data_IF_003027581059
#
_entry.id   IF_003027581059
#
_cell.length_a   1.000
_cell.length_b   1.000
_cell.length_c   1.000
_cell.angle_alpha   90.00
_cell.angle_beta   90.00
_cell.angle_gamma   90.00
#
_symmetry.space_group_name_H-M   'P 1'
#
loop_
_entity.id
_entity.type
_entity.pdbx_description
1 polymer ?
#
# COMPACT_ATOMS: atom_id res chain seq x y z
N UNK A 1 43.38 -15.11 -8.89
CA UNK A 1 43.59 -15.86 -7.35
C UNK A 1 42.34 -16.71 -8.02
N UNK A 2 43.14 -17.98 -7.21
CA UNK A 2 42.45 -19.22 -7.36
C UNK A 2 40.98 -19.57 -7.29
N UNK A 3 40.68 -20.90 -8.49
CA UNK A 3 39.40 -21.79 -8.36
C UNK A 3 40.05 -22.83 -7.60
N UNK A 4 39.67 -22.64 -6.04
CA UNK A 4 39.45 -23.95 -5.26
C UNK A 4 38.18 -23.84 -4.48
N UNK A 5 37.29 -24.37 -4.29
CA UNK A 5 36.02 -24.72 -3.34
C UNK A 5 35.03 -24.96 -3.85
N UNK A 6 34.67 -26.12 -4.71
CA UNK A 6 33.52 -26.31 -5.45
C UNK A 6 33.43 -27.88 -4.93
N UNK A 7 32.46 -28.11 -3.82
CA UNK A 7 32.35 -29.30 -3.07
C UNK A 7 31.02 -29.87 -3.99
N UNK A 8 31.26 -30.72 -5.26
CA UNK A 8 29.94 -32.02 -5.80
C UNK A 8 29.44 -32.42 -4.64
N UNK A 9 28.32 -32.20 -4.38
CA UNK A 9 27.31 -32.22 -3.74
C UNK A 9 26.20 -33.39 -5.01
N UNK A 10 26.53 -34.95 -5.07
CA UNK A 10 25.82 -35.65 -5.90
C UNK A 10 24.58 -35.81 -5.41
N UNK A 11 23.65 -35.33 -6.06
CA UNK A 11 21.92 -36.12 -5.50
C UNK A 11 21.18 -36.10 -6.61
N UNK A 12 21.43 -37.76 -6.29
CA UNK A 12 20.36 -38.67 -7.77
C UNK A 12 19.12 -37.74 -7.88
N UNK A 13 18.63 -37.69 -8.88
CA UNK A 13 17.34 -36.75 -9.57
C UNK A 13 17.06 -35.42 -9.41
N UNK A 14 17.74 -34.85 -9.83
CA UNK A 14 17.57 -33.09 -10.46
C UNK A 14 17.70 -33.24 -11.81
N UNK A 15 16.53 -32.58 -12.51
CA UNK A 15 16.11 -32.31 -14.00
C UNK A 15 16.31 -31.01 -14.25
N UNK A 16 17.71 -30.56 -15.38
CA UNK A 16 18.31 -29.08 -15.34
C UNK A 16 17.63 -28.52 -16.27
N UNK A 17 16.89 -27.56 -16.52
CA UNK A 17 16.08 -26.69 -17.58
C UNK A 17 17.22 -26.03 -17.83
N UNK A 18 17.65 -25.31 -18.77
CA UNK A 18 18.43 -24.06 -19.77
C UNK A 18 17.42 -23.33 -20.45
N UNK A 19 16.95 -21.82 -19.60
CA UNK A 19 16.38 -20.95 -20.51
C UNK A 19 17.15 -20.13 -21.64
N UNK A 20 17.53 -20.25 -23.22
CA UNK A 20 17.74 -19.70 -23.55
C UNK A 20 18.33 -17.75 -23.46
N UNK A 21 19.49 -17.30 -23.25
CA UNK A 21 19.56 -15.85 -23.21
C UNK A 21 20.13 -15.58 -21.23
N UNK A 22 20.56 -16.72 -20.68
CA UNK A 22 21.07 -16.05 -19.39
C UNK A 22 21.50 -17.46 -18.76
N UNK A 23 22.63 -17.14 -18.60
CA UNK A 23 23.42 -18.25 -18.23
C UNK A 23 23.55 -18.08 -16.52
N UNK A 24 22.37 -18.85 -15.75
CA UNK A 24 22.06 -19.32 -14.72
C UNK A 24 21.50 -20.62 -14.56
N UNK A 25 21.90 -20.90 -13.34
CA UNK A 25 21.28 -22.93 -13.72
C UNK A 25 20.30 -22.54 -12.37
N UNK A 26 18.98 -22.91 -12.74
CA UNK A 26 18.30 -23.15 -11.92
C UNK A 26 18.18 -24.63 -11.39
N UNK A 27 18.33 -25.11 -9.64
CA UNK A 27 18.32 -25.84 -9.35
C UNK A 27 16.95 -26.29 -8.60
N UNK A 28 16.33 -27.39 -9.48
CA UNK A 28 14.73 -27.38 -9.27
C UNK A 28 15.19 -28.16 -7.99
N UNK A 29 13.98 -28.49 -6.81
CA UNK A 29 14.28 -29.52 -5.31
C UNK A 29 12.59 -30.55 -5.95
N UNK A 30 13.53 -31.42 -5.19
CA UNK A 30 12.31 -32.84 -5.95
C UNK A 30 10.83 -32.64 -5.06
N UNK A 31 9.85 -33.04 -6.11
CA UNK A 31 8.24 -32.44 -5.76
C UNK A 31 8.06 -33.91 -4.48
N UNK A 32 7.56 -33.79 -3.54
CA UNK A 32 6.66 -34.28 -2.88
C UNK A 32 5.68 -34.94 -3.67
N UNK A 33 5.41 -36.02 -3.12
CA UNK A 33 4.06 -36.62 -3.83
C UNK A 33 2.90 -36.51 -2.81
N UNK A 34 2.51 -35.59 -2.47
CA UNK A 34 1.48 -35.41 -1.18
C UNK A 34 0.32 -35.01 -2.33
N UNK A 35 -1.14 -35.21 -1.72
CA UNK A 35 -2.35 -35.35 -2.45
C UNK A 35 -2.54 -33.79 -3.07
N UNK A 36 -2.52 -33.77 -3.83
CA UNK A 36 -2.93 -32.62 -4.28
C UNK A 36 -4.39 -31.23 -3.43
N UNK A 37 -4.16 -30.65 -2.17
CA UNK A 37 -4.51 -29.52 -1.92
C UNK A 37 -4.94 -28.92 -3.13
N UNK A 38 -5.68 -28.19 -3.07
CA UNK A 38 -6.14 -26.49 -3.75
C UNK A 38 -4.93 -25.32 -3.02
N UNK A 39 -4.85 -24.78 -4.06
CA UNK A 39 -3.57 -23.63 -3.90
C UNK A 39 -4.02 -22.56 -3.41
N UNK A 40 -3.77 -21.39 -2.78
CA UNK A 40 -4.16 -20.15 -2.62
C UNK A 40 -3.92 -19.01 -3.42
N UNK A 41 -4.39 -17.86 -3.60
CA UNK A 41 -4.52 -16.64 -4.21
C UNK A 41 -2.60 -16.56 -4.93
N UNK A 42 -2.19 -16.28 -3.59
CA UNK A 42 -0.52 -16.54 -2.88
C UNK A 42 0.16 -16.82 -4.03
N UNK A 43 0.36 -18.75 -3.82
CA UNK A 43 0.65 -19.82 -4.70
C UNK A 43 0.46 -19.84 -5.65
N UNK A 44 -0.76 -19.55 -6.57
CA UNK A 44 -1.27 -19.36 -7.95
C UNK A 44 -0.87 -18.14 -8.57
N UNK A 45 -0.03 -16.82 -8.08
CA UNK A 45 0.50 -15.96 -8.65
C UNK A 45 1.86 -16.50 -9.44
N UNK A 46 2.72 -17.15 -7.67
CA UNK A 46 4.02 -17.15 -7.81
C UNK A 46 3.70 -18.81 -8.78
N UNK A 47 3.19 -19.41 -9.01
CA UNK A 47 3.09 -20.91 -9.58
C UNK A 47 2.96 -20.08 -11.34
N UNK A 48 1.90 -19.11 -11.54
CA UNK A 48 1.90 -18.75 -12.79
C UNK A 48 3.16 -18.31 -13.05
N UNK A 49 3.92 -17.04 -12.56
CA UNK A 49 5.39 -16.52 -12.43
C UNK A 49 6.38 -17.30 -13.08
N UNK A 50 6.62 -18.53 -12.47
CA UNK A 50 7.51 -19.48 -12.13
C UNK A 50 7.18 -20.15 -12.85
N UNK A 51 6.46 -20.87 -13.32
CA UNK A 51 5.84 -21.89 -15.19
C UNK A 51 5.87 -23.07 -14.07
N UNK A 52 5.60 -23.30 -12.96
CA UNK A 52 5.44 -24.60 -12.10
C UNK A 52 4.99 -24.21 -10.91
N UNK A 53 4.02 -25.44 -10.37
CA UNK A 53 3.33 -25.57 -9.25
C UNK A 53 4.37 -24.96 -7.96
N UNK A 54 3.81 -24.30 -7.45
CA UNK A 54 4.71 -23.84 -6.13
C UNK A 54 3.98 -23.63 -5.09
N UNK A 55 4.28 -23.73 -3.69
CA UNK A 55 3.52 -23.67 -2.23
C UNK A 55 3.98 -22.97 -1.24
N UNK A 56 3.24 -22.74 -0.45
CA UNK A 56 4.02 -22.09 1.09
C UNK A 56 4.87 -22.54 1.37
N UNK A 57 5.98 -21.66 1.74
CA UNK A 57 7.41 -22.43 2.65
C UNK A 57 8.13 -22.29 1.28
N UNK A 58 8.33 -22.20 -0.53
CA UNK A 58 8.86 -22.43 -1.35
C UNK A 58 9.45 -21.33 -1.12
N UNK A 59 11.06 -21.47 -1.87
CA UNK A 59 12.27 -20.82 -1.47
C UNK A 59 12.42 -20.49 -3.44
N UNK A 60 11.74 -19.69 -3.65
CA UNK A 60 12.04 -19.43 -5.03
C UNK A 60 11.94 -18.00 -6.32
N UNK A 61 12.97 -17.70 -6.68
CA UNK A 61 13.35 -16.64 -7.80
C UNK A 61 12.79 -16.47 -8.71
N UNK A 62 11.63 -15.22 -8.72
CA UNK A 62 10.50 -14.78 -9.12
C UNK A 62 10.67 -13.83 -10.01
N UNK A 63 10.51 -13.69 -10.98
CA UNK A 63 10.25 -12.47 -12.55
C UNK A 63 9.55 -11.56 -11.78
N UNK A 64 9.99 -10.53 -12.04
CA UNK A 64 8.96 -9.06 -11.27
C UNK A 64 8.51 -8.25 -12.84
N UNK A 65 7.30 -7.58 -12.50
CA UNK A 65 6.52 -7.42 -13.10
C UNK A 65 6.55 -5.92 -13.50
N UNK A 66 6.86 -5.19 -12.14
CA UNK A 66 7.30 -3.77 -11.98
C UNK A 66 7.54 -3.35 -10.83
N UNK A 67 8.66 -2.57 -10.76
CA UNK A 67 9.77 -1.94 -9.36
C UNK A 67 9.68 -1.02 -9.19
N UNK A 68 8.59 -0.21 -8.15
CA UNK A 68 8.41 1.12 -7.47
C UNK A 68 9.91 1.87 -7.14
N UNK A 69 10.10 2.89 -7.19
CA UNK A 69 11.27 3.61 -6.75
C UNK A 69 10.60 5.28 -6.48
N UNK A 70 10.69 5.72 -4.75
CA UNK A 70 10.15 6.97 -4.68
C UNK A 70 12.01 8.28 -4.05
N UNK A 71 11.55 9.06 -4.13
CA UNK A 71 12.46 10.19 -3.96
C UNK A 71 13.41 10.00 -2.48
N UNK A 72 12.78 9.07 -1.59
CA UNK A 72 13.78 8.68 -0.34
C UNK A 72 14.05 7.66 -0.23
N UNK A 73 14.01 6.24 -0.67
CA UNK A 73 14.76 4.98 -0.82
C UNK A 73 14.94 4.78 -2.11
N UNK A 74 14.70 5.15 -3.28
CA UNK A 74 15.18 5.30 -4.67
C UNK A 74 16.70 5.71 -4.92
N UNK A 75 17.28 6.53 -4.14
CA UNK A 75 18.73 7.39 -4.63
C UNK A 75 19.70 6.13 -3.71
N UNK A 76 19.14 5.23 -2.65
CA UNK A 76 19.75 3.98 -2.04
C UNK A 76 19.62 3.03 -2.76
N UNK A 77 18.89 2.62 -3.40
CA UNK A 77 18.59 1.57 -4.67
C UNK A 77 18.84 1.71 -5.91
N UNK A 78 19.64 2.84 -6.32
CA UNK A 78 20.36 3.12 -7.73
C UNK A 78 21.83 3.11 -7.17
N UNK A 79 22.50 3.41 -5.89
CA UNK A 79 23.68 3.41 -5.27
C UNK A 79 23.84 2.00 -5.29
N UNK A 80 22.78 0.82 -4.93
CA UNK A 80 23.53 -0.21 -4.41
C UNK A 80 23.37 -1.11 -5.95
N UNK A 81 22.05 -0.49 -6.83
CA UNK A 81 22.52 -1.24 -8.35
C UNK A 81 23.58 -0.77 -8.92
N UNK A 82 24.20 0.26 -8.58
CA UNK A 82 25.74 0.61 -9.19
C UNK A 82 26.83 0.00 -8.48
N UNK A 83 26.66 -0.45 -7.47
CA UNK A 83 27.60 -0.86 -6.40
C UNK A 83 27.90 -2.38 -7.12
N UNK A 84 26.16 -3.29 -7.31
CA UNK A 84 26.22 -4.41 -7.81
C UNK A 84 26.61 -4.76 -8.90
N UNK A 85 27.48 -3.44 -9.76
CA UNK A 85 28.03 -3.41 -11.48
C UNK A 85 26.79 -3.43 -12.14
N UNK A 86 25.65 -2.78 -11.93
CA UNK A 86 24.69 -2.42 -12.82
C UNK A 86 25.03 -1.21 -13.79
N UNK A 87 24.77 -1.67 -15.16
CA UNK A 87 25.24 -0.37 -15.86
C UNK A 87 24.05 -0.21 -16.93
N UNK A 88 22.95 -1.29 -16.98
CA UNK A 88 21.29 -0.80 -17.43
C UNK A 88 20.54 -1.83 -16.70
N UNK A 89 19.20 -0.97 -16.23
CA UNK A 89 18.14 -1.53 -15.70
C UNK A 89 17.57 -2.98 -16.75
N UNK A 90 17.20 -3.92 -15.86
CA UNK A 90 16.62 -5.17 -16.47
C UNK A 90 15.21 -4.51 -17.79
N UNK A 91 14.89 -3.60 -17.56
CA UNK A 91 13.82 -3.22 -18.46
C UNK A 91 13.41 -2.58 -17.95
N UNK A 92 13.75 -0.85 -18.34
CA UNK A 92 13.19 0.61 -18.39
C UNK A 92 11.28 0.75 -17.97
N UNK A 93 11.15 -0.22 -19.41
CA UNK A 93 9.46 0.19 -19.03
C UNK A 93 8.65 -0.49 -17.61
N UNK A 94 9.10 -1.39 -16.95
CA UNK A 94 8.95 -1.90 -15.74
C UNK A 94 9.59 -0.98 -14.32
N UNK A 95 9.90 -0.05 -14.12
CA UNK A 95 10.39 0.84 -13.33
C UNK A 95 9.50 1.80 -13.52
N UNK A 96 9.05 1.60 -12.06
CA UNK A 96 8.09 3.23 -11.86
C UNK A 96 9.38 3.94 -10.84
N UNK A 97 9.01 5.14 -11.06
CA UNK A 97 9.79 6.27 -10.44
C UNK A 97 9.26 7.16 -10.26
N UNK A 98 9.13 7.94 -8.96
CA UNK A 98 8.34 8.57 -8.66
C UNK A 98 8.85 9.91 -7.51
N UNK A 99 8.17 10.87 -7.26
CA UNK A 99 8.64 11.75 -6.59
C UNK A 99 7.22 12.73 -5.62
N UNK A 100 7.58 11.73 -4.17
CA UNK A 100 5.69 11.98 -3.62
C UNK A 100 6.44 12.22 -2.10
N UNK A 101 6.99 11.96 -1.50
CA UNK A 101 7.89 12.19 -0.03
C UNK A 101 7.79 13.43 0.37
N UNK A 102 9.14 13.61 -0.11
CA UNK A 102 9.57 14.90 -0.01
C UNK A 102 9.41 16.38 -1.13
N UNK A 103 8.36 16.87 -1.20
CA UNK A 103 7.46 17.44 -2.36
C UNK A 103 6.88 18.56 -2.08
N UNK A 104 7.42 19.70 -2.31
CA UNK A 104 8.53 20.31 -2.91
C UNK A 104 9.47 19.77 -2.19
N UNK A 105 10.87 20.00 -2.72
CA UNK A 105 11.85 19.78 -2.03
C UNK A 105 12.17 20.42 -0.91
N UNK A 106 11.93 20.06 0.72
CA UNK A 106 12.58 20.71 1.64
C UNK A 106 13.47 20.68 2.30
N UNK A 107 14.34 20.38 1.74
CA UNK A 107 15.88 20.11 1.58
C UNK A 107 16.86 20.66 0.54
N UNK A 108 17.86 20.89 1.08
CA UNK A 108 18.79 20.62 -0.27
C UNK A 108 19.44 18.86 -0.81
N UNK A 109 19.58 18.62 0.41
CA UNK A 109 19.87 16.89 0.24
C UNK A 109 18.31 16.54 -0.30
N UNK A 110 17.27 17.07 -0.19
CA UNK A 110 16.57 16.12 -0.99
C UNK A 110 16.52 16.79 -2.45
N UNK A 111 16.30 18.02 -2.41
CA UNK A 111 16.60 18.26 -3.98
C UNK A 111 17.94 17.49 -4.99
N UNK A 112 18.98 17.45 -3.83
CA UNK A 112 20.20 17.01 -5.10
C UNK A 112 19.90 15.17 -5.27
N UNK A 113 18.97 14.57 -3.93
CA UNK A 113 18.47 13.46 -4.38
C UNK A 113 17.46 13.61 -5.77
N UNK A 114 16.46 14.51 -5.77
CA UNK A 114 15.76 14.37 -6.93
C UNK A 114 16.32 14.70 -8.40
N UNK A 115 17.18 15.39 -7.80
CA UNK A 115 18.67 15.80 -9.18
C UNK A 115 18.92 14.16 -9.61
N UNK A 116 19.60 13.54 -8.66
CA UNK A 116 20.23 12.42 -8.62
C UNK A 116 19.59 11.26 -9.57
N UNK A 117 18.49 11.54 -8.99
CA UNK A 117 17.12 10.22 -9.77
C UNK A 117 16.63 10.38 -11.42
N UNK A 118 16.74 11.82 -11.69
CA UNK A 118 16.26 12.45 -12.72
C UNK A 118 17.30 12.08 -13.44
N UNK A 119 18.79 11.98 -13.47
CA UNK A 119 20.15 12.01 -14.39
C UNK A 119 19.69 10.50 -14.02
N UNK A 120 19.46 9.50 -13.40
CA UNK A 120 19.35 7.88 -13.74
C UNK A 120 18.27 7.89 -14.68
N UNK A 121 16.89 8.44 -14.45
CA UNK A 121 16.04 8.37 -15.27
C UNK A 121 16.39 8.32 -16.39
N UNK A 122 16.63 9.52 -16.68
CA UNK A 122 17.42 9.79 -18.20
C UNK A 122 18.34 8.72 -18.78
N UNK A 123 19.33 8.24 -17.95
CA UNK A 123 20.22 7.60 -18.47
C UNK A 123 20.12 6.16 -18.74
N UNK A 124 18.78 5.89 -18.01
CA UNK A 124 18.19 4.76 -18.33
C UNK A 124 16.75 4.21 -19.24
N UNK A 125 16.78 5.60 -19.36
CA UNK A 125 15.19 5.51 -20.40
C UNK A 125 13.73 5.26 -19.95
N UNK A 126 13.86 5.61 -18.35
CA UNK A 126 13.13 5.27 -17.53
C UNK A 126 11.57 6.48 -17.55
N UNK A 127 10.31 6.27 -17.59
CA UNK A 127 9.50 7.30 -17.41
C UNK A 127 9.13 7.69 -16.25
N UNK A 128 10.03 9.07 -15.91
CA UNK A 128 9.58 9.93 -14.52
C UNK A 128 8.15 10.07 -14.15
N UNK A 129 7.59 9.76 -13.13
CA UNK A 129 6.29 10.49 -12.90
C UNK A 129 7.33 11.94 -11.93
N UNK A 130 7.02 12.62 -12.30
CA UNK A 130 7.90 13.70 -11.71
C UNK A 130 6.97 14.27 -10.55
N UNK A 131 7.02 15.48 -9.70
CA UNK A 131 6.38 16.18 -8.75
C UNK A 131 5.61 16.77 -8.66
N UNK A 132 4.44 16.94 -9.83
CA UNK A 132 2.92 16.64 -10.25
C UNK A 132 2.22 16.01 -10.12
N UNK A 133 2.52 14.51 -10.19
CA UNK A 133 1.75 13.11 -10.62
C UNK A 133 0.97 12.91 -9.00
N UNK A 134 1.56 12.90 -7.98
CA UNK A 134 1.06 12.48 -6.25
C UNK A 134 2.21 11.49 -5.55
N UNK A 135 1.27 10.95 -5.12
CA UNK A 135 1.45 9.85 -4.04
C UNK A 135 2.15 8.47 -4.81
N UNK A 136 2.95 7.93 -4.73
CA UNK A 136 3.48 6.72 -5.93
C UNK A 136 2.21 5.71 -5.90
N UNK A 137 1.98 5.23 -4.18
CA UNK A 137 1.01 4.22 -4.40
C UNK A 137 -0.50 4.73 -5.21
N UNK A 138 -0.93 5.44 -5.09
CA UNK A 138 -1.90 6.35 -6.04
C UNK A 138 -1.70 6.35 -7.61
N UNK A 139 -0.33 6.66 -7.92
CA UNK A 139 -0.22 7.12 -9.17
C UNK A 139 0.00 5.71 -10.16
N UNK A 140 0.68 4.13 -9.08
CA UNK A 140 0.95 3.13 -9.50
C UNK A 140 -0.83 2.59 -10.07
N UNK A 141 -1.74 2.45 -9.16
CA UNK A 141 -2.67 1.88 -9.43
C UNK A 141 -3.28 3.19 -10.77
N UNK A 142 -3.81 4.15 -10.37
CA UNK A 142 -4.21 5.32 -11.77
C UNK A 142 -3.94 5.39 -13.13
N UNK A 143 -2.71 4.17 -13.01
CA UNK A 143 -1.91 4.16 -14.52
C UNK A 143 -1.99 2.85 -14.98
N UNK A 144 -3.00 1.87 -14.00
CA UNK A 144 -2.98 0.85 -14.59
C UNK A 144 -1.11 -0.13 -14.51
N UNK A 145 -0.44 0.59 -13.74
CA UNK A 145 1.01 -0.10 -13.43
C UNK A 145 1.16 -1.80 -12.63
N UNK A 146 -0.03 -2.14 -11.99
CA UNK A 146 -0.49 -3.08 -11.18
C UNK A 146 -1.40 -4.36 -11.72
N UNK A 147 -1.75 -5.57 -12.15
CA UNK A 147 -2.84 -5.75 -12.91
C UNK A 147 -2.76 -7.63 -11.95
N UNK A 148 -3.97 -8.14 -12.34
CA UNK A 148 -4.01 -9.34 -11.62
C UNK A 148 -3.44 -10.75 -12.46
N UNK A 149 -2.51 -11.00 -11.18
CA UNK A 149 -1.88 -12.05 -11.32
C UNK A 149 0.04 -11.85 -11.85
N UNK A 150 0.26 -10.51 -11.47
CA UNK A 150 1.33 -9.84 -11.47
C UNK A 150 2.56 -9.55 -10.11
N UNK A 151 3.47 -9.70 -9.66
CA UNK A 151 4.37 -9.53 -8.92
C UNK A 151 4.91 -8.22 -8.93
N UNK A 152 4.31 -7.41 -8.11
CA UNK A 152 5.24 -5.84 -8.37
C UNK A 152 5.69 -5.68 -7.06
N UNK A 153 7.09 -5.08 -6.86
CA UNK A 153 7.79 -4.60 -5.66
C UNK A 153 7.76 -3.33 -5.61
N UNK A 154 7.91 -2.59 -4.49
CA UNK A 154 8.38 -1.49 -4.44
C UNK A 154 9.73 -1.38 -3.39
N UNK A 155 10.13 -0.05 -3.14
CA UNK A 155 10.93 0.06 -2.16
C UNK A 155 10.22 1.05 -1.19
N UNK A 156 8.99 0.74 -0.87
CA UNK A 156 8.02 1.51 0.33
C UNK A 156 7.39 0.14 0.77
N UNK A 157 7.13 0.06 1.62
CA UNK A 157 5.91 -0.82 2.60
C UNK A 157 4.68 -1.14 2.17
N UNK A 158 4.51 0.16 2.08
CA UNK A 158 2.72 0.22 1.14
C UNK A 158 2.43 -0.28 0.27
N UNK A 159 3.34 -1.26 -0.71
CA UNK A 159 3.37 -1.59 -1.73
C UNK A 159 2.24 -2.43 -2.26
N UNK A 160 1.81 -3.36 -0.60
CA UNK A 160 0.66 -3.99 -0.73
C UNK A 160 -0.75 -3.70 -0.90
N UNK A 161 -0.75 -2.10 -1.35
CA UNK A 161 -1.72 -1.78 -1.95
C UNK A 161 -2.32 -2.08 -3.13
N UNK A 162 -1.14 -2.60 -3.88
CA UNK A 162 -1.33 -3.07 -5.82
C UNK A 162 -2.59 -4.12 -5.31
N UNK A 163 -2.20 -5.02 -4.43
CA UNK A 163 -3.13 -6.19 -4.41
C UNK A 163 -4.70 -6.07 -4.46
N UNK A 164 -5.27 -5.00 -3.88
CA UNK A 164 -6.52 -4.58 -4.70
C UNK A 164 -6.74 -4.53 -6.11
N UNK A 165 -5.80 -4.65 -6.96
CA UNK A 165 -5.79 -5.21 -8.49
C UNK A 165 -5.29 -6.86 -8.54
N UNK A 166 -5.35 -7.27 -7.70
CA UNK A 166 -5.43 -8.62 -7.83
C UNK A 166 -3.94 -9.31 -8.05
N UNK A 167 -2.62 -8.11 -7.57
CA UNK A 167 -1.71 -8.67 -7.95
C UNK A 167 -0.64 -9.19 -6.41
N UNK A 168 0.22 -9.91 -6.43
CA UNK A 168 0.96 -9.95 -5.43
C UNK A 168 1.87 -8.91 -5.56
N UNK A 169 1.70 -7.84 -4.51
CA UNK A 169 2.44 -6.94 -4.08
C UNK A 169 3.14 -6.56 -2.93
N UNK A 170 4.76 -6.33 -2.89
CA UNK A 170 4.99 -6.52 -1.14
C UNK A 170 6.30 -4.82 -1.70
N UNK A 171 6.70 -4.69 -0.22
CA UNK A 171 7.46 -3.54 0.37
C UNK A 171 8.51 -5.07 0.29
N UNK A 172 10.35 -4.17 -0.15
CA UNK A 172 10.96 -4.50 -0.05
C UNK A 172 12.02 -3.73 0.10
N UNK A 173 13.33 -4.03 0.35
CA UNK A 173 14.69 -3.18 0.75
C UNK A 173 15.30 -2.39 -0.10
N UNK A 174 16.29 -1.66 0.27
CA UNK A 174 16.91 -0.42 -0.85
C UNK A 174 18.18 -1.55 -1.65
N UNK A 175 18.25 -2.32 -1.00
CA UNK A 175 19.70 -3.57 -1.06
C UNK A 175 18.90 -4.35 -2.51
N UNK A 176 17.27 -5.08 -1.77
CA UNK A 176 16.84 -5.95 -2.46
C UNK A 176 16.31 -5.11 -3.83
N UNK A 177 15.55 -3.91 -4.12
CA UNK A 177 15.72 -3.25 -5.30
C UNK A 177 17.12 -2.90 -5.61
N UNK A 178 17.96 -2.24 -5.72
CA UNK A 178 19.07 -2.56 -6.36
C UNK A 178 19.44 -3.70 -7.37
N UNK A 179 18.97 -4.94 -6.59
CA UNK A 179 19.53 -6.25 -6.81
C UNK A 179 18.06 -6.36 -8.12
N UNK A 180 16.96 -6.29 -7.92
CA UNK A 180 15.52 -5.86 -8.96
C UNK A 180 16.20 -5.41 -10.20
N UNK A 181 16.11 -3.67 -9.92
CA UNK A 181 16.45 -2.76 -10.79
C UNK A 181 17.70 -3.67 -11.80
N UNK A 182 18.86 -4.12 -11.38
CA UNK A 182 19.76 -4.94 -12.29
C UNK A 182 19.27 -6.39 -12.76
N UNK A 183 18.35 -7.16 -12.24
CA UNK A 183 18.17 -8.72 -12.44
C UNK A 183 16.93 -8.86 -12.89
N UNK A 184 15.67 -8.09 -12.52
CA UNK A 184 14.19 -8.25 -13.11
C UNK A 184 13.65 -9.48 -11.84
N UNK A 185 14.36 -9.56 -11.10
CA UNK A 185 13.88 -11.31 -10.72
C UNK A 185 14.61 -10.60 -9.09
N UNK A 186 13.23 -11.43 -7.80
CA UNK A 186 14.22 -11.40 -6.68
C UNK A 186 13.85 -12.81 -5.73
N UNK A 187 14.35 -13.35 -4.62
CA UNK A 187 13.96 -14.56 -4.05
C UNK A 187 13.14 -13.95 -3.40
N UNK A 188 12.33 -14.89 -2.86
CA UNK A 188 10.62 -15.07 -1.91
C UNK A 188 10.57 -16.08 -1.59
N UNK A 189 10.61 -16.50 -0.39
CA UNK A 189 9.58 -17.59 0.56
C UNK A 189 8.17 -17.25 0.09
N UNK A 190 7.41 -17.60 -0.54
CA UNK A 190 6.22 -18.00 -0.81
C UNK A 190 5.68 -18.04 0.46
N UNK A 191 4.73 -17.02 1.09
CA UNK A 191 4.26 -16.54 2.10
C UNK A 191 3.24 -17.48 2.51
N UNK A 192 2.57 -18.01 3.66
CA UNK A 192 0.83 -18.71 3.79
C UNK A 192 0.35 -17.87 3.77
N UNK A 193 -1.03 -18.16 3.35
CA UNK A 193 -1.94 -16.99 3.64
C UNK A 193 -2.94 -17.05 4.78
N UNK A 194 -3.44 -15.85 5.23
CA UNK A 194 -4.51 -15.94 5.69
C UNK A 194 -5.93 -15.15 5.09
N UNK A 195 -7.23 -16.49 5.47
CA UNK A 195 -8.26 -15.62 4.68
C UNK A 195 -8.93 -14.28 5.76
N UNK A 196 -9.32 -13.34 4.78
CA UNK A 196 -10.57 -12.58 5.83
C UNK A 196 -11.66 -12.29 4.46
N UNK A 197 -12.83 -12.87 5.42
CA UNK A 197 -13.85 -13.03 4.75
C UNK A 197 -14.94 -12.30 5.40
N UNK A 198 -15.82 -11.72 4.96
CA UNK A 198 -16.37 -10.21 5.06
C UNK A 198 -18.04 -10.11 4.69
N UNK A 199 -18.56 -10.21 5.63
CA UNK A 199 -19.92 -10.24 5.42
C UNK A 199 -20.97 -8.89 5.76
N UNK A 200 -22.46 -8.53 4.64
CA UNK A 200 -22.65 -7.42 5.43
C UNK A 200 -22.77 -6.13 4.97
N UNK A 201 -23.28 -5.28 5.52
CA UNK A 201 -23.38 -4.00 4.60
C UNK A 201 -22.66 -3.11 5.87
N UNK A 202 -21.66 -2.01 5.33
CA UNK A 202 -21.56 -1.01 6.14
C UNK A 202 -22.30 -0.02 6.83
N UNK A 203 -22.63 -0.02 8.17
CA UNK A 203 -23.52 0.87 8.17
C UNK A 203 -23.36 2.66 8.07
N UNK A 204 -24.26 3.18 8.52
CA UNK A 204 -24.29 4.67 8.11
C UNK A 204 -22.88 5.42 8.60
N UNK A 205 -22.56 6.39 7.79
CA UNK A 205 -20.83 7.00 7.98
C UNK A 205 -19.70 6.14 8.51
N UNK A 206 -19.90 4.24 8.51
CA UNK A 206 -18.85 3.60 8.80
C UNK A 206 -18.18 2.94 6.98
N UNK A 207 -16.80 2.99 7.15
CA UNK A 207 -16.01 2.51 5.60
C UNK A 207 -15.32 1.76 5.45
N UNK A 208 -14.54 1.04 4.79
CA UNK A 208 -13.34 0.29 4.44
C UNK A 208 -12.48 0.78 5.42
N UNK A 209 -11.95 1.72 6.00
CA UNK A 209 -11.42 2.41 7.33
C UNK A 209 -11.24 1.45 8.38
N UNK A 210 -12.61 2.04 8.38
CA UNK A 210 -12.68 1.36 9.97
C UNK A 210 -12.97 -0.38 9.98
N UNK A 211 -13.44 -0.64 8.89
CA UNK A 211 -13.24 -2.31 8.71
C UNK A 211 -11.65 -2.52 8.71
N UNK A 212 -10.62 -1.78 8.02
CA UNK A 212 -9.20 -2.47 8.64
C UNK A 212 -8.80 -2.56 9.84
N UNK A 213 -9.02 -1.64 10.19
CA UNK A 213 -8.68 -0.95 11.62
C UNK A 213 -9.53 -1.93 12.57
N UNK A 214 -10.60 -2.48 12.18
CA UNK A 214 -10.90 -3.68 13.62
C UNK A 214 -10.36 -4.70 13.27
N UNK A 215 -10.22 -4.88 11.36
CA UNK A 215 -9.31 -5.97 11.44
C UNK A 215 -8.10 -6.20 12.19
N UNK A 216 -7.22 -4.89 12.16
CA UNK A 216 -5.89 -4.63 12.74
C UNK A 216 -6.01 -4.81 13.99
N UNK A 217 -7.08 -4.58 15.43
CA UNK A 217 -7.20 -4.53 16.27
C UNK A 217 -7.39 -6.22 17.00
N UNK A 218 -7.07 -6.94 15.68
CA UNK A 218 -8.03 -8.29 16.06
C UNK A 218 -7.03 -9.24 15.72
N UNK A 219 -6.05 -8.95 14.68
CA UNK A 219 -4.83 -9.55 14.59
C UNK A 219 -3.96 -9.23 14.81
N UNK A 220 -3.86 -7.97 15.19
CA UNK A 220 -2.09 -7.50 15.88
C UNK A 220 -1.23 -7.01 15.30
N UNK A 221 -0.25 -6.00 15.53
CA UNK A 221 0.57 -5.00 14.95
C UNK A 221 2.08 -6.54 14.01
N UNK A 222 1.52 -7.81 14.53
CA UNK A 222 2.92 -8.87 13.72
C UNK A 222 2.06 -9.98 13.28
N UNK A 223 0.75 -10.31 13.86
CA UNK A 223 0.24 -11.18 13.84
C UNK A 223 0.00 -12.01 12.26
N UNK A 224 0.44 -11.22 11.65
CA UNK A 224 0.31 -12.02 10.04
C UNK A 224 1.88 -11.33 9.49
N UNK A 225 2.78 -11.40 10.69
CA UNK A 225 4.04 -11.88 9.94
C UNK A 225 5.10 -12.80 8.81
N UNK A 226 5.00 -11.95 7.79
CA UNK A 226 5.64 -12.96 6.31
C UNK A 226 4.13 -13.62 5.98
N UNK A 227 3.05 -13.63 6.01
CA UNK A 227 1.55 -13.93 5.62
C UNK A 227 1.20 -12.89 4.41
N UNK A 228 0.77 -13.41 3.79
CA UNK A 228 -0.41 -13.17 2.84
C UNK A 228 -1.56 -12.57 3.49
N UNK A 229 -2.38 -11.69 3.40
CA UNK A 229 -3.63 -11.43 3.45
C UNK A 229 -4.47 -11.61 2.50
N UNK A 230 -5.59 -12.51 2.12
CA UNK A 230 -6.46 -12.47 1.17
C UNK A 230 -8.61 -12.17 1.40
N UNK A 231 -8.25 -10.68 1.04
CA UNK A 231 -9.57 -10.37 1.51
C UNK A 231 -10.89 -10.66 0.52
N UNK A 232 -12.18 -11.66 1.09
CA UNK A 232 -13.11 -12.17 0.47
C UNK A 232 -14.31 -11.42 0.69
N UNK A 233 -15.26 -12.25 0.12
CA UNK A 233 -16.52 -12.20 1.07
C UNK A 233 -17.62 -11.08 0.56
N UNK A 234 -18.56 -10.97 1.04
CA UNK A 234 -19.79 -10.06 0.26
C UNK A 234 -19.48 -8.72 0.58
N UNK A 235 -18.76 -8.27 1.31
CA UNK A 235 -18.43 -6.79 1.57
C UNK A 235 -17.50 -6.65 0.39
N UNK A 236 -16.62 -6.93 0.67
CA UNK A 236 -15.51 -6.84 -0.75
C UNK A 236 -15.89 -7.10 -2.08
N UNK A 237 -16.82 -8.39 -2.30
CA UNK A 237 -17.33 -8.50 -3.66
C UNK A 237 -18.09 -7.10 -3.94
N UNK A 238 -18.81 -6.28 -3.49
CA UNK A 238 -19.30 -4.94 -3.59
C UNK A 238 -19.06 -3.79 -3.39
N UNK A 239 -17.45 -4.21 -2.56
CA UNK A 239 -16.59 -2.61 -2.42
C UNK A 239 -15.81 -2.09 -3.79
N UNK A 240 -16.05 -1.15 -3.94
CA UNK A 240 -15.14 0.09 -5.22
C UNK A 240 -13.84 -0.19 -4.58
N UNK A 241 -12.90 -0.03 -5.84
CA UNK A 241 -11.55 -0.34 -5.66
C UNK A 241 -11.16 0.69 -4.67
N UNK A 242 -11.41 1.43 -4.52
CA UNK A 242 -11.24 2.96 -3.64
C UNK A 242 -10.79 2.14 -1.96
N UNK A 243 -12.20 1.67 -1.56
CA UNK A 243 -12.24 0.73 -0.33
C UNK A 243 -11.20 -0.05 -0.24
N UNK A 244 -11.12 -1.19 -1.81
CA UNK A 244 -10.00 -2.25 -1.73
C UNK A 244 -8.84 -1.59 -1.63
N UNK A 245 -7.96 -0.40 -1.95
CA UNK A 245 -6.89 0.24 -2.24
C UNK A 245 -6.63 0.41 -0.50
N UNK A 246 -7.74 0.62 0.31
CA UNK A 246 -7.36 1.27 1.90
C UNK A 246 -7.03 -0.11 2.31
N UNK A 247 -8.03 -1.42 1.88
CA UNK A 247 -7.79 -2.26 3.00
C UNK A 247 -6.20 -3.07 2.96
N UNK A 248 -6.48 -2.57 1.45
CA UNK A 248 -4.90 -3.64 0.96
C UNK A 248 -3.75 -3.09 1.44
N UNK A 249 -3.89 -1.72 1.65
CA UNK A 249 -2.67 -1.06 2.12
C UNK A 249 -2.45 -1.09 3.73
N UNK A 250 -3.21 -0.87 3.80
CA UNK A 250 -3.11 -1.61 5.33
C UNK A 250 -2.25 -2.91 5.87
N UNK A 251 -2.06 -3.41 4.98
CA UNK A 251 -2.13 -5.09 5.45
C UNK A 251 -0.24 -5.12 5.97
N UNK A 252 0.31 -4.20 5.44
CA UNK A 252 1.49 -4.47 6.48
C UNK A 252 1.22 -3.85 7.43
N UNK A 253 0.70 -3.02 8.15
CA UNK A 253 0.59 -3.11 9.45
C UNK A 253 -0.02 -3.47 10.84
N UNK A 254 -0.36 -5.60 10.33
CA UNK A 254 -0.21 -6.45 10.54
C UNK A 254 0.54 -7.58 10.53
N UNK A 255 2.09 -6.96 9.53
CA UNK A 255 2.95 -7.49 9.77
C UNK A 255 3.22 -8.30 8.27
N UNK A 256 1.98 -7.97 8.08
CA UNK A 256 1.75 -8.83 6.64
C UNK A 256 2.80 -8.47 4.85
N UNK A 257 2.64 -9.82 4.29
CA UNK A 257 3.61 -9.26 3.08
C UNK A 257 2.83 -8.79 1.59
N UNK A 258 1.73 -9.59 2.00
CA UNK A 258 0.91 -8.96 0.85
C UNK A 258 -0.53 -8.44 1.54
N UNK A 259 -1.32 -7.94 0.86
CA UNK A 259 -3.03 -8.05 0.41
C UNK A 259 -3.50 -8.32 -0.23
N UNK A 260 -4.19 -9.10 -0.66
CA UNK A 260 -4.95 -9.33 -2.34
C UNK A 260 -6.28 -9.08 -2.08
N UNK A 261 -7.16 -8.98 -3.10
CA UNK A 261 -8.24 -9.03 -3.22
C UNK A 261 -8.23 -9.87 -4.31
N UNK A 262 -9.25 -10.71 -4.84
CA UNK A 262 -9.20 -11.71 -5.89
C UNK A 262 -9.88 -10.98 -7.12
N UNK A 263 -9.47 -10.75 -8.18
CA UNK A 263 -9.91 -9.96 -9.24
C UNK A 263 -11.07 -9.94 -9.88
N UNK A 264 -11.93 -9.17 -9.94
CA UNK A 264 -13.55 -9.81 -10.11
C UNK A 264 -13.79 -8.67 -10.89
N UNK A 265 -15.32 -8.29 -11.27
CA UNK A 265 -15.58 -7.25 -12.63
C UNK A 265 -15.28 -5.86 -12.09
N UNK A 266 -15.30 -5.53 -10.61
CA UNK A 266 -14.93 -3.97 -10.53
C UNK A 266 -13.44 -3.82 -10.73
N UNK A 267 -12.48 -4.82 -10.34
CA UNK A 267 -11.42 -4.56 -10.51
C UNK A 267 -11.34 -4.51 -12.51
N UNK A 268 -11.76 -5.47 -13.05
CA UNK A 268 -11.41 -5.22 -14.47
C UNK A 268 -11.97 -4.17 -14.78
N UNK A 269 -13.12 -3.80 -14.65
CA UNK A 269 -13.84 -2.42 -15.36
C UNK A 269 -13.01 -0.82 -14.78
N UNK A 270 -12.17 -1.14 -13.14
CA UNK A 270 -11.20 -0.18 -13.09
C UNK A 270 -10.51 0.25 -14.09
N UNK A 271 -9.73 -1.15 -14.37
CA UNK A 271 -7.90 -1.53 -15.02
C UNK A 271 -8.73 -1.34 -16.75
N UNK A 272 -10.08 -1.35 -17.17
CA UNK A 272 -10.28 -1.45 -18.35
C UNK A 272 -9.93 0.05 -19.46
N UNK A 273 -9.85 1.12 -18.53
CA UNK A 273 -9.60 2.65 -19.14
C UNK A 273 -8.44 2.78 -19.08
N UNK A 274 -7.30 2.18 -18.00
CA UNK A 274 -5.98 2.68 -17.69
C UNK A 274 -5.05 1.99 -18.27
N UNK A 275 -5.24 0.27 -19.12
CA UNK A 275 -4.58 -0.48 -19.48
C UNK A 275 -5.51 -1.80 -19.97
N UNK A 276 -4.99 -2.51 -21.75
CA UNK A 276 -5.48 -3.59 -21.47
C UNK A 276 -5.14 -4.47 -20.85
N UNK A 277 -5.83 -5.24 -20.22
CA UNK A 277 -5.41 -6.40 -19.03
C UNK A 277 -6.41 -7.65 -19.45
N UNK A 278 -5.80 -8.77 -20.02
CA UNK A 278 -6.13 -9.77 -20.35
C UNK A 278 -7.07 -10.44 -19.26
N UNK A 279 -8.48 -11.16 -18.98
CA UNK A 279 -9.21 -11.64 -17.75
C UNK A 279 -7.87 -12.87 -17.55
N UNK A 280 -8.15 -12.85 -16.36
CA UNK A 280 -7.60 -13.90 -15.66
C UNK A 280 -8.70 -14.51 -14.30
N UNK A 281 -8.88 -15.90 -14.30
CA UNK A 281 -9.06 -16.97 -12.92
C UNK A 281 -8.30 -16.69 -11.78
N UNK A 282 -8.48 -16.09 -10.90
CA UNK A 282 -7.52 -16.04 -10.09
C UNK A 282 -8.16 -15.78 -8.42
N UNK A 283 -8.43 -17.14 -7.70
CA UNK A 283 -9.13 -17.10 -6.84
C UNK A 283 -8.80 -18.22 -6.09
N UNK A 284 -8.05 -18.61 -4.95
CA UNK A 284 -8.21 -19.94 -3.80
C UNK A 284 -8.93 -20.96 -4.56
N UNK A 285 -8.38 -21.61 -4.48
CA UNK A 285 -9.26 -22.96 -4.79
C UNK A 285 -10.14 -23.35 -3.15
N UNK A 286 -11.52 -23.87 -3.18
CA UNK A 286 -12.17 -24.12 -2.33
C UNK A 286 -11.45 -24.97 -1.19
N UNK A 287 -10.45 -25.73 -1.87
CA UNK A 287 -9.98 -26.59 -1.01
C UNK A 287 -8.49 -26.07 -0.26
N UNK A 288 -8.08 -25.21 -0.70
CA UNK A 288 -7.02 -24.63 -0.52
C UNK A 288 -6.79 -24.61 1.06
N UNK A 289 -5.36 -24.63 1.19
CA UNK A 289 -4.70 -24.79 2.90
C UNK A 289 -4.87 -23.33 3.16
N UNK A 290 -5.09 -22.32 4.17
CA UNK A 290 -5.20 -21.44 4.58
C UNK A 290 -4.46 -21.41 6.57
N UNK A 291 -3.16 -20.30 6.58
CA UNK A 291 -2.56 -20.67 7.92
C UNK A 291 -3.71 -20.22 8.71
N UNK A 292 -4.52 -19.87 9.00
CA UNK A 292 -5.64 -18.99 9.53
C UNK A 292 -6.96 -18.65 8.45
N UNK A 293 -8.19 -18.33 9.26
CA UNK A 293 -9.14 -18.55 8.21
C UNK A 293 -10.33 -17.20 9.29
N UNK A 294 -10.83 -16.09 9.18
CA UNK A 294 -11.57 -15.20 10.09
C UNK A 294 -12.66 -14.73 9.32
N UNK A 295 -13.36 -14.18 10.31
CA UNK A 295 -14.68 -13.99 9.52
C UNK A 295 -15.25 -12.61 10.27
N UNK A 296 -15.77 -11.27 9.45
CA UNK A 296 -16.13 -10.36 10.05
C UNK A 296 -17.08 -10.26 9.47
N UNK A 297 -18.60 -10.06 10.22
CA UNK A 297 -19.87 -9.52 9.56
C UNK A 297 -19.74 -7.92 10.31
N UNK A 298 -19.95 -6.91 8.85
CA UNK A 298 -19.64 -5.81 9.09
C UNK A 298 -20.72 -4.77 9.51
N UNK A 299 -21.86 -5.59 9.77
CA UNK A 299 -23.42 -4.68 10.12
C UNK A 299 -23.20 -3.75 11.25
N UNK A 300 -22.76 -4.49 11.88
CA UNK A 300 -22.83 -3.30 13.40
C UNK A 300 -21.56 -2.68 13.74
N UNK A 301 -20.62 -2.62 13.00
CA UNK A 301 -19.32 -2.23 13.02
C UNK A 301 -19.23 -0.47 13.17
N UNK A 302 -18.77 -0.28 14.81
CA UNK A 302 -19.02 1.33 14.46
C UNK A 302 -17.75 1.75 14.03
N UNK A 303 -17.68 3.21 14.13
CA UNK A 303 -16.53 3.73 13.22
C UNK A 303 -15.02 4.03 14.48
N UNK A 304 -14.32 3.48 13.96
CA UNK A 304 -13.19 3.07 14.79
C UNK A 304 -12.16 3.76 14.96
N UNK A 305 -11.70 4.43 15.67
CA UNK A 305 -9.91 5.08 15.76
C UNK A 305 -8.81 4.36 16.83
N UNK A 306 -7.52 4.26 16.00
CA UNK A 306 -7.06 3.66 16.43
C UNK A 306 -5.90 4.59 16.94
N UNK A 307 -6.01 4.14 18.43
CA UNK A 307 -5.43 5.09 19.60
C UNK A 307 -3.80 5.40 19.39
N UNK A 308 -2.98 6.30 20.06
CA UNK A 308 -1.46 6.30 19.99
C UNK A 308 -0.61 5.05 20.94
N UNK A 309 0.06 4.05 20.37
CA UNK A 309 0.87 4.36 19.35
C UNK A 309 1.03 3.31 18.81
N UNK A 310 0.14 2.66 18.27
CA UNK A 310 -0.08 1.27 17.56
C UNK A 310 -1.10 1.43 16.51
N UNK A 311 -1.39 0.74 15.39
CA UNK A 311 -2.36 1.01 15.05
C UNK A 311 -3.43 -0.43 15.22
N UNK A 312 -3.14 -1.58 15.98
CA UNK A 312 -3.95 -2.25 16.22
C UNK A 312 -4.21 -1.88 17.67
N UNK A 313 -4.09 -0.57 18.28
CA UNK A 313 -5.11 -0.30 19.62
C UNK A 313 -6.00 0.47 18.62
N UNK A 314 -7.03 -0.12 18.09
CA UNK A 314 -8.28 0.58 17.69
C UNK A 314 -9.14 0.30 18.29
N UNK A 315 -10.12 1.15 18.88
CA UNK A 315 -11.43 1.12 19.69
C UNK A 315 -12.53 1.39 19.15
N UNK A 316 -13.48 1.47 19.32
CA UNK A 316 -15.02 2.15 18.79
C UNK A 316 -14.93 3.79 19.31
N UNK A 317 -15.08 4.63 18.52
CA UNK A 317 -15.22 6.05 18.15
C UNK A 317 -15.41 6.82 19.77
N UNK A 318 -16.39 6.10 20.11
CA UNK A 318 -17.65 6.45 21.51
C UNK A 318 -16.40 6.21 22.92
N UNK A 319 -15.51 5.75 22.71
CA UNK A 319 -14.66 5.27 23.68
C UNK A 319 -13.32 6.02 23.85
N UNK A 320 -12.95 7.08 22.79
CA UNK A 320 -12.28 8.17 22.84
C UNK A 320 -12.77 9.89 22.20
N UNK A 321 -14.68 9.73 22.16
CA UNK A 321 -15.06 10.74 21.76
C UNK A 321 -14.71 12.03 22.85
N UNK A 322 -14.75 13.02 22.43
CA UNK A 322 -14.56 14.55 23.47
C UNK A 322 -13.10 14.69 23.20
N UNK A 323 -11.79 13.57 23.09
CA UNK A 323 -10.59 14.12 23.11
C UNK A 323 -10.06 15.54 22.65
N UNK A 324 -9.76 16.13 22.89
CA UNK A 324 -9.51 17.46 21.92
C UNK A 324 -8.03 16.86 20.81
N UNK A 325 -8.13 17.59 19.59
CA UNK A 325 -7.24 17.81 18.66
C UNK A 325 -6.67 18.81 18.37
N UNK A 326 -5.48 19.06 18.08
CA UNK A 326 -4.95 20.33 17.50
C UNK A 326 -4.31 20.31 15.71
N UNK A 327 -4.48 18.91 15.56
CA UNK A 327 -4.91 18.99 13.81
C UNK A 327 -5.53 18.18 13.23
N UNK A 328 -6.37 18.06 11.99
CA UNK A 328 -6.62 16.73 11.39
C UNK A 328 -6.08 17.42 10.25
N UNK A 329 -5.87 15.41 10.02
CA UNK A 329 -4.85 15.29 8.62
C UNK A 329 -5.56 14.06 7.42
N UNK A 330 -6.54 14.86 6.38
CA UNK A 330 -7.21 14.33 5.73
C UNK A 330 -6.68 14.01 4.14
N UNK A 331 -6.16 13.07 3.98
CA UNK A 331 -4.92 12.54 2.97
C UNK A 331 -4.06 11.03 2.56
N UNK A 332 -3.02 10.92 2.01
CA UNK A 332 -2.50 9.54 2.33
C UNK A 332 -2.94 9.15 1.20
N UNK A 333 -2.34 8.29 0.68
CA UNK A 333 -2.31 7.41 -0.15
C UNK A 333 -4.08 6.01 0.15
N UNK A 334 -3.75 6.01 2.01
CA UNK A 334 -5.27 5.14 2.42
C UNK A 334 -6.85 6.15 2.05
N UNK A 335 -6.47 7.28 1.98
CA UNK A 335 -7.62 7.86 2.00
C UNK A 335 -7.11 9.52 1.45
N UNK A 336 -7.00 9.92 0.51
CA UNK A 336 -6.82 10.85 0.19
C UNK A 336 -7.52 10.94 -1.53
N UNK A 337 -8.35 9.99 -2.02
CA UNK A 337 -9.17 9.91 -3.52
C UNK A 337 -10.26 10.49 -3.30
N UNK A 338 -10.88 11.11 -4.47
CA UNK A 338 -12.02 11.42 -4.87
C UNK A 338 -13.27 11.45 -3.87
N UNK A 339 -13.45 9.92 -3.57
CA UNK A 339 -14.43 9.17 -2.53
C UNK A 339 -14.28 9.74 -1.27
N UNK A 340 -13.30 9.70 -0.77
CA UNK A 340 -12.56 9.95 0.75
C UNK A 340 -13.44 11.38 0.71
N UNK A 341 -12.80 12.36 -0.41
CA UNK A 341 -13.11 13.95 -0.09
C UNK A 341 -14.42 14.23 -0.37
N UNK A 342 -15.03 13.50 -1.14
CA UNK A 342 -16.23 13.79 -1.15
C UNK A 342 -17.02 13.24 -0.05
N UNK A 343 -17.06 12.50 0.68
CA UNK A 343 -17.65 11.91 2.03
C UNK A 343 -17.67 13.12 3.19
N UNK A 344 -16.62 13.48 3.00
CA UNK A 344 -15.30 14.68 3.96
C UNK A 344 -16.63 16.18 3.82
N UNK A 345 -16.52 16.36 2.45
CA UNK A 345 -17.51 17.55 2.05
C UNK A 345 -19.01 16.94 2.82
N UNK A 346 -19.30 15.44 2.45
CA UNK A 346 -20.86 15.34 3.01
C UNK A 346 -21.12 15.55 4.47
N UNK A 347 -20.18 15.48 4.88
CA UNK A 347 -19.84 15.32 6.82
C UNK A 347 -19.89 16.61 6.95
N UNK A 348 -19.10 17.67 6.60
CA UNK A 348 -19.06 19.48 6.36
C UNK A 348 -19.93 19.86 6.58
N UNK A 349 -21.17 19.50 5.31
CA UNK A 349 -22.48 20.28 5.16
C UNK A 349 -22.15 21.67 4.30
N UNK A 350 -23.17 22.75 4.86
CA UNK A 350 -23.02 23.96 4.93
C UNK A 350 -22.02 24.56 6.50
N UNK A 351 -21.30 23.51 7.17
CA UNK A 351 -20.51 23.97 8.10
C UNK A 351 -19.32 24.68 7.99
N UNK A 352 -18.48 24.88 9.05
CA UNK A 352 -17.06 25.34 8.49
C UNK A 352 -15.97 24.60 10.06
N UNK A 353 -14.70 24.10 9.77
CA UNK A 353 -13.87 24.02 10.65
C UNK A 353 -13.77 24.49 11.76
N UNK A 354 -13.69 24.00 13.05
CA UNK A 354 -13.12 24.60 14.36
C UNK A 354 -11.83 25.76 14.09
N UNK A 355 -11.74 26.68 14.39
CA UNK A 355 -10.82 27.80 14.18
C UNK A 355 -9.90 27.15 14.93
N UNK A 356 -9.79 26.82 16.25
CA UNK A 356 -8.94 26.63 17.30
C UNK A 356 -7.36 25.27 16.57
N UNK A 357 -8.06 24.69 15.32
CA UNK A 357 -6.96 23.32 15.01
C UNK A 357 -6.89 23.59 13.75
N UNK A 358 -5.70 22.94 13.41
CA UNK A 358 -5.16 23.17 12.15
C UNK A 358 -6.06 21.89 10.73
N UNK A 359 -6.39 22.04 10.39
CA UNK A 359 -6.81 21.39 8.85
C UNK A 359 -6.32 21.42 7.68
N UNK A 360 -5.50 20.02 7.97
CA UNK A 360 -5.19 20.08 6.14
C UNK A 360 -5.09 18.76 4.98
N UNK A 361 -6.00 19.26 4.55
CA UNK A 361 -6.16 18.17 3.31
C UNK A 361 -5.44 17.82 1.76
N UNK A 362 -4.96 16.64 1.45
CA UNK A 362 -3.99 15.86 1.03
C UNK A 362 -4.58 15.66 -0.24
N UNK A 363 -5.58 15.35 -0.99
CA UNK A 363 -5.58 14.46 -2.32
C UNK A 363 -4.72 13.95 -2.40
N UNK A 364 -4.54 12.66 -3.18
CA UNK A 364 -3.76 11.51 -3.06
C UNK A 364 -2.63 11.42 -4.88
N UNK A 365 -3.43 12.54 -5.51
CA UNK A 365 -2.61 12.56 -7.13
C UNK A 365 -3.49 13.64 -7.50
N UNK A 366 -2.65 13.97 -8.71
CA UNK A 366 -3.10 15.07 -9.66
C UNK A 366 -4.51 15.15 -10.23
N UNK A 367 -4.67 13.43 -10.24
CA UNK A 367 -6.18 13.56 -11.52
C UNK A 367 -7.30 13.59 -10.07
N UNK A 368 -6.85 12.96 -9.30
CA UNK A 368 -8.05 13.31 -7.66
C UNK A 368 -8.48 14.42 -7.11
N UNK A 369 -6.99 15.22 -7.09
CA UNK A 369 -6.79 16.99 -6.98
C UNK A 369 -8.02 17.58 -8.35
N UNK A 370 -7.84 17.18 -9.55
CA UNK A 370 -8.77 17.81 -10.41
C UNK A 370 -9.90 17.02 -10.30
N UNK A 371 -10.48 16.31 -9.97
CA UNK A 371 -11.50 15.71 -9.55
C UNK A 371 -12.45 16.77 -8.90
N UNK A 372 -11.46 16.93 -7.57
CA UNK A 372 -12.20 17.61 -6.49
C UNK A 372 -12.29 18.63 -7.14
N UNK A 373 -11.39 19.69 -7.04
CA UNK A 373 -11.61 20.81 -7.73
C UNK A 373 -12.70 20.78 -8.91
N UNK A 374 -13.19 20.42 -9.84
CA UNK A 374 -14.13 20.52 -11.14
C UNK A 374 -15.58 20.06 -10.23
N UNK A 375 -15.40 19.01 -8.90
CA UNK A 375 -16.63 19.28 -8.32
C UNK A 375 -16.73 20.74 -7.13
N UNK A 376 -16.10 21.40 -7.30
CA UNK A 376 -15.93 22.38 -6.35
C UNK A 376 -15.43 21.98 -4.74
N UNK A 377 -15.01 20.76 -4.37
CA UNK A 377 -14.78 20.39 -3.23
C UNK A 377 -13.60 21.36 -2.52
N UNK A 378 -12.67 21.92 -3.20
CA UNK A 378 -11.38 22.52 -3.06
C UNK A 378 -11.93 23.53 -2.71
N UNK A 379 -12.41 24.08 -3.16
CA UNK A 379 -13.22 25.82 -3.15
C UNK A 379 -13.81 25.88 -1.53
N UNK A 380 -14.77 24.38 -1.14
CA UNK A 380 -15.67 24.59 0.01
C UNK A 380 -14.68 24.25 0.55
N UNK A 381 -13.63 23.25 0.83
CA UNK A 381 -12.89 23.33 2.02
C UNK A 381 -12.39 24.48 2.63
N UNK A 382 -10.94 25.09 1.08
CA UNK A 382 -10.52 26.10 1.81
C UNK A 382 -11.75 27.34 2.59
N UNK A 383 -12.63 27.24 2.04
CA UNK A 383 -13.97 28.44 2.59
C UNK A 383 -14.17 27.92 4.25
N UNK A 384 -14.38 26.67 4.14
CA UNK A 384 -14.35 26.02 5.58
C UNK A 384 -13.40 26.21 6.73
N UNK A 385 -11.79 26.83 5.94
CA UNK A 385 -11.19 27.16 6.75
C UNK A 385 -9.69 26.07 6.83
N UNK A 386 -10.05 24.81 6.03
CA UNK A 386 -8.62 23.97 5.64
C UNK A 386 -7.55 24.87 5.10
N UNK A 387 -6.60 24.05 5.29
CA UNK A 387 -5.65 23.89 4.25
C UNK A 387 -5.36 22.99 3.29
N UNK A 388 -5.24 23.07 1.96
CA UNK A 388 -5.51 22.37 1.01
C UNK A 388 -4.36 22.38 0.25
N UNK A 389 -3.44 21.26 0.53
CA UNK A 389 -2.01 21.08 -0.37
C UNK A 389 -2.07 20.55 -1.60
N UNK A 390 -0.82 20.57 -2.51
CA UNK A 390 -0.75 19.72 -3.54
C UNK A 390 -0.12 18.27 -3.54
N UNK A 391 -0.81 17.81 -4.24
CA UNK A 391 -0.35 15.74 -3.91
C UNK A 391 0.45 15.51 -3.74
N UNK A 392 1.09 14.95 -2.57
CA UNK A 392 2.53 14.01 -1.92
C UNK A 392 2.26 13.67 -0.24
N UNK A 393 2.81 13.23 0.04
CA UNK A 393 2.53 12.77 1.54
C UNK A 393 2.51 13.82 2.56
N UNK A 394 2.90 14.68 2.37
CA UNK A 394 2.71 15.89 3.69
C UNK A 394 3.12 14.97 4.92
N UNK A 395 2.01 15.28 5.91
CA UNK A 395 2.56 15.12 6.95
C UNK A 395 2.53 13.72 7.56
N UNK A 396 2.18 12.64 6.52
CA UNK A 396 2.23 11.26 6.66
C UNK A 396 3.52 10.45 7.25
N UNK A 397 4.25 10.59 6.70
CA UNK A 397 5.65 10.37 7.28
C UNK A 397 6.45 11.26 7.71
N UNK A 398 5.95 12.63 8.34
CA UNK A 398 6.48 13.33 9.15
C UNK A 398 8.10 13.94 8.41
N UNK A 399 8.26 14.28 7.10
CA UNK A 399 9.62 14.15 6.73
C UNK A 399 9.13 15.69 6.23
N UNK A 400 7.97 16.20 5.29
CA UNK A 400 7.95 17.93 4.34
C UNK A 400 7.50 18.50 5.68
N UNK A 401 6.00 18.67 5.50
CA UNK A 401 5.48 19.83 5.92
C UNK A 401 4.32 19.34 7.35
N UNK A 402 3.74 20.16 7.97
CA UNK A 402 2.59 19.71 9.17
C UNK A 402 3.09 18.92 10.28
N UNK A 403 4.40 19.29 10.44
CA UNK A 403 4.49 18.52 11.43
C UNK A 403 4.32 18.99 12.93
N UNK A 404 3.71 18.06 13.67
CA UNK A 404 3.26 18.08 15.63
C UNK A 404 4.59 18.71 15.98
N UNK A 405 4.25 19.65 17.57
CA UNK A 405 5.21 20.19 18.27
C UNK A 405 4.74 19.16 19.09
N UNK A 406 5.69 19.00 20.77
CA UNK A 406 5.23 18.22 21.53
C UNK A 406 4.42 18.21 22.39
N UNK A 407 3.59 17.54 22.88
CA UNK A 407 2.31 17.47 23.44
C UNK A 407 1.26 17.65 22.46
N UNK A 408 1.19 18.07 21.02
CA UNK A 408 -0.02 18.06 19.91
C UNK A 408 -0.37 16.34 19.93
N UNK A 409 -1.77 17.13 19.56
CA UNK A 409 -2.77 16.03 19.00
C UNK A 409 -3.22 15.67 18.02
N UNK A 410 -2.70 14.97 17.06
CA UNK A 410 -3.08 14.52 15.83
C UNK A 410 -4.26 13.44 15.31
N UNK A 411 -5.36 14.10 14.91
CA UNK A 411 -6.67 12.57 13.98
C UNK A 411 -6.38 12.38 12.93
N UNK A 412 -5.95 11.44 11.77
CA UNK A 412 -5.24 11.63 10.70
C UNK A 412 -6.14 10.17 10.04
N UNK A 413 -6.43 10.65 8.82
CA UNK A 413 -6.67 9.12 7.44
C UNK A 413 -5.40 8.47 6.98
N UNK A 414 -4.47 8.73 7.73
CA UNK A 414 -2.78 7.92 7.30
C UNK A 414 -3.14 6.27 7.15
N UNK A 415 -2.18 6.00 7.37
CA UNK A 415 -1.94 4.62 8.24
C UNK A 415 -1.64 4.00 8.85
N UNK A 416 -0.36 4.87 9.71
CA UNK A 416 0.63 5.00 10.52
C UNK A 416 0.72 6.08 11.61
N UNK A 417 0.51 5.42 13.36
CA UNK A 417 0.92 6.43 14.20
C UNK A 417 1.47 5.95 15.45
N UNK A 418 2.34 5.32 14.92
CA UNK A 418 4.05 4.98 15.63
C UNK A 418 4.69 6.79 16.38
N UNK A 419 5.28 6.42 17.78
CA UNK A 419 5.85 7.43 18.17
C UNK A 419 6.96 8.35 17.19
N UNK A 420 6.73 9.71 17.16
CA UNK A 420 7.26 10.48 15.74
C UNK A 420 7.16 10.59 14.37
N UNK A 421 5.64 9.87 13.98
CA UNK A 421 5.26 9.67 12.84
C UNK A 421 5.12 10.72 12.07
N UNK A 422 4.74 11.85 13.26
CA UNK A 422 4.22 13.18 12.28
C UNK A 422 5.00 14.05 13.03
N UNK A 423 6.00 14.31 13.66
CA UNK A 423 6.92 15.71 13.52
C UNK A 423 7.83 14.53 15.16
N UNK A 424 7.24 15.32 16.14
CA UNK A 424 7.43 15.32 17.52
C UNK A 424 7.21 13.59 18.15
N UNK A 425 8.34 13.08 18.79
CA UNK A 425 7.99 11.95 19.50
C UNK A 425 6.75 11.77 20.75
N UNK A 426 6.74 13.20 21.43
CA UNK A 426 5.64 13.65 21.96
C UNK A 426 4.71 13.61 22.19
N UNK A 427 4.08 13.68 20.40
CA UNK A 427 2.94 14.16 19.93
C UNK A 427 2.13 12.79 20.02
N UNK A 428 0.69 12.82 19.83
CA UNK A 428 -0.04 11.71 19.74
C UNK A 428 -0.59 11.82 18.54
N UNK A 429 -0.80 10.77 17.64
CA UNK A 429 -1.53 10.64 15.89
C UNK A 429 -2.58 9.27 16.61
N UNK A 430 -3.92 9.64 16.21
CA UNK A 430 -5.04 8.77 16.35
C UNK A 430 -5.16 8.42 14.66
N UNK A 431 -5.52 7.32 14.11
CA UNK A 431 -6.14 7.09 12.80
C UNK A 431 -7.58 6.99 13.00
N UNK A 432 -8.01 7.35 12.20
CA UNK A 432 -9.47 6.93 11.64
C UNK A 432 -10.23 6.88 10.31
N UNK A 433 -11.47 7.06 10.27
CA UNK A 433 -12.27 7.35 8.69
C UNK A 433 -12.14 9.04 8.21
N UNK A 434 -12.36 8.98 6.63
CA UNK A 434 -12.69 10.34 6.54
C UNK A 434 -13.64 10.87 7.18
N UNK A 435 -15.17 10.09 7.07
CA UNK A 435 -16.04 10.84 8.49
C UNK A 435 -16.12 10.67 9.60
N UNK A 436 -14.95 10.40 10.48
CA UNK A 436 -14.74 10.75 11.69
C UNK A 436 -13.59 11.66 11.64
N UNK A 437 -12.97 11.65 10.80
CA UNK A 437 -11.55 12.90 10.55
C UNK A 437 -12.64 14.23 10.39
N UNK A 438 -13.63 14.12 9.22
CA UNK A 438 -14.51 15.35 8.94
C UNK A 438 -15.09 15.94 10.13
N UNK A 439 -15.61 15.15 11.03
CA UNK A 439 -17.02 15.34 12.40
C UNK A 439 -15.85 15.76 13.18
N UNK A 440 -14.88 15.37 13.50
CA UNK A 440 -14.18 16.02 14.49
C UNK A 440 -13.41 17.23 14.13
N UNK A 441 -13.25 17.57 12.68
CA UNK A 441 -12.91 18.77 12.17
C UNK A 441 -13.64 19.96 12.43
N UNK A 442 -14.52 19.97 12.88
CA UNK A 442 -15.72 20.76 13.30
C UNK A 442 -15.99 21.11 14.47
N UNK A 443 -16.01 20.16 15.52
CA UNK A 443 -15.51 20.38 16.79
C UNK A 443 -13.95 20.58 17.85
N UNK A 444 -13.07 20.54 16.57
CA UNK A 444 -12.16 20.53 17.48
C UNK A 444 -11.40 19.36 18.25
N UNK A 445 -12.50 18.23 18.65
CA UNK A 445 -12.63 17.05 19.23
C UNK A 445 -13.01 15.77 18.65
N UNK A 446 -12.41 14.47 19.01
CA UNK A 446 -12.64 13.07 18.39
C UNK A 446 -14.27 13.18 18.60
N UNK A 447 -15.13 13.31 17.35
CA UNK A 447 -16.82 13.11 17.35
C UNK A 447 -16.83 11.89 16.47
N UNK A 448 -18.16 10.93 16.99
CA UNK A 448 -18.72 10.43 16.65
C UNK A 448 -19.28 10.42 14.63
N UNK A 449 -18.84 10.45 13.91
CA UNK A 449 -19.63 10.80 12.35
C UNK A 449 -20.94 10.70 12.06
N UNK A 450 -21.48 9.91 13.37
CA UNK A 450 -23.38 9.15 13.06
C UNK A 450 -24.03 10.16 13.95
N UNK A 451 -23.38 11.10 14.90
CA UNK A 451 -24.01 12.40 15.21
C UNK A 451 -23.97 13.53 15.16
N UNK A 452 -23.43 13.67 13.73
CA UNK A 452 -23.26 14.93 12.78
C UNK A 452 -24.46 15.32 11.32
#
# INVERSE_FOLDING_TARGET
LDAKYFAVITLSNLTCSVVPGHNFLILACPISTENAMGATIAEKIFSLKCGRKIRSGDVVMAPVDGAMIHDITGPLAIRNFFEMGGARVFDPGRIILLFDHQVPADSIAAAENQVFMREFANHQDIHNYDLREGICHQVVMEKGLAAPGEIIVGADSHTCMYGAAGAFATGIGSTDMGFVLKFGALYFRVPETIRIQTTGRFPWRVGPKDLILSIARNIGADGATYQALEFTGDTFSSMEMDGRMTCCNMAVEMGAKAGIVPPDDITYNYLKSRRDVKRVTLESDPDASFADQRMYDVTDLAPQVAVPHNVDLAVDVGEVAGTPVDQVFIGSCTNGRFEDLAEVAEVLGDGAFDTSIRVIIIPASRDEYLKALRAGLIERFVTAGALVEAPCCGPCMGGAFGLLAPGEVSLSTSNRNFRGRQGSTEASVYLCSPATAAASALYGEITDPREV
#
